data_IF_377993659827
#
_entry.id   IF_377993659827
#
_cell.length_a   1.000
_cell.length_b   1.000
_cell.length_c   1.000
_cell.angle_alpha   90.00
_cell.angle_beta   90.00
_cell.angle_gamma   90.00
#
_symmetry.space_group_name_H-M   'P 1'
#
loop_
_entity.id
_entity.type
_entity.pdbx_description
1 polymer ?
#
# COMPACT_ATOMS: atom_id res chain seq x y z
N UNK A 1 69.70 -29.91 -22.63
CA UNK A 1 69.78 -29.16 -21.31
C UNK A 1 67.97 -29.56 -20.47
N UNK A 2 68.54 -30.91 -20.05
CA UNK A 2 68.44 -30.51 -18.22
C UNK A 2 67.15 -30.32 -18.02
N UNK A 3 66.35 -31.43 -17.59
CA UNK A 3 66.30 -31.80 -16.12
C UNK A 3 65.01 -30.49 -15.39
N UNK A 4 63.89 -31.22 -14.25
CA UNK A 4 63.29 -32.17 -13.96
C UNK A 4 62.40 -31.65 -12.90
N UNK A 5 61.35 -31.88 -12.89
CA UNK A 5 60.46 -32.77 -11.60
C UNK A 5 60.81 -32.19 -10.14
N UNK A 6 60.20 -31.83 -9.31
CA UNK A 6 59.83 -31.58 -7.90
C UNK A 6 58.82 -31.03 -7.18
N UNK A 7 57.13 -31.90 -6.84
CA UNK A 7 57.03 -32.94 -5.63
C UNK A 7 56.79 -31.63 -4.42
N UNK A 8 55.80 -32.03 -4.18
CA UNK A 8 54.95 -31.80 -2.67
C UNK A 8 55.49 -30.54 -1.84
N UNK A 9 54.21 -30.18 -1.00
CA UNK A 9 53.69 -30.39 0.07
C UNK A 9 52.28 -29.41 0.69
N UNK A 10 51.78 -30.35 1.38
CA UNK A 10 50.08 -30.56 2.04
C UNK A 10 50.52 -29.93 3.63
N UNK A 11 49.82 -28.31 3.14
CA UNK A 11 50.14 -27.80 4.89
C UNK A 11 48.56 -27.21 5.42
N UNK A 12 48.21 -28.26 6.11
CA UNK A 12 47.20 -28.21 7.17
C UNK A 12 47.08 -26.72 7.95
N UNK A 13 46.43 -25.40 7.88
CA UNK A 13 46.13 -24.51 8.93
C UNK A 13 44.72 -24.40 9.43
N UNK A 14 44.58 -25.07 11.05
CA UNK A 14 43.50 -24.71 11.37
C UNK A 14 43.76 -23.42 11.78
N UNK A 15 42.51 -22.60 10.91
CA UNK A 15 42.34 -21.47 11.66
C UNK A 15 41.32 -20.80 12.88
N UNK A 16 41.87 -21.43 13.77
CA UNK A 16 40.72 -21.25 15.35
C UNK A 16 40.12 -19.77 15.13
N UNK A 17 38.68 -19.95 15.02
CA UNK A 17 38.12 -18.54 14.88
C UNK A 17 37.69 -18.26 16.80
N UNK A 18 38.87 -17.79 17.59
CA UNK A 18 38.09 -17.39 18.59
C UNK A 18 37.19 -16.63 18.74
N UNK A 19 35.79 -16.99 18.67
CA UNK A 19 34.88 -16.22 19.24
C UNK A 19 34.88 -15.33 20.37
N UNK A 20 35.56 -14.22 20.19
CA UNK A 20 35.21 -13.30 20.67
C UNK A 20 33.69 -12.85 21.28
N UNK A 21 33.87 -13.08 22.97
CA UNK A 21 32.36 -12.90 22.90
C UNK A 21 32.77 -11.55 23.28
N UNK A 22 32.06 -10.51 23.16
CA UNK A 22 32.35 -8.96 23.35
C UNK A 22 31.46 -9.25 24.25
N UNK A 23 31.87 -8.37 25.54
CA UNK A 23 30.79 -8.17 26.56
C UNK A 23 30.11 -7.32 25.96
N UNK A 24 28.55 -7.35 26.01
CA UNK A 24 27.93 -6.15 26.01
C UNK A 24 27.54 -5.07 26.82
N UNK A 25 28.66 -4.30 26.04
CA UNK A 25 28.35 -3.13 26.75
C UNK A 25 27.29 -2.35 27.18
N UNK A 26 26.96 -2.02 28.41
CA UNK A 26 25.70 -1.40 29.08
C UNK A 26 25.20 -0.44 27.70
N UNK A 27 24.45 -0.39 27.00
CA UNK A 27 23.91 0.98 26.76
C UNK A 27 22.77 1.55 27.55
N UNK A 28 22.94 2.68 27.55
CA UNK A 28 21.60 3.08 28.76
C UNK A 28 20.09 2.94 27.98
N UNK A 29 19.37 2.24 28.59
CA UNK A 29 18.49 1.57 28.62
C UNK A 29 17.15 2.48 27.91
N UNK A 30 16.27 2.28 26.73
CA UNK A 30 15.42 3.44 26.50
C UNK A 30 14.31 3.94 27.31
N UNK A 31 14.17 2.83 28.28
CA UNK A 31 13.07 3.21 29.45
C UNK A 31 13.81 3.67 30.75
N UNK A 32 15.06 3.28 30.87
CA UNK A 32 16.08 4.20 31.46
C UNK A 32 16.27 6.07 31.16
N UNK A 33 16.07 5.99 29.94
CA UNK A 33 16.42 7.68 29.48
C UNK A 33 15.12 8.08 29.44
N UNK A 34 13.67 7.38 29.64
CA UNK A 34 12.79 8.14 29.41
C UNK A 34 12.10 8.28 30.90
N UNK A 35 12.86 7.62 31.97
CA UNK A 35 12.14 7.58 33.38
C UNK A 35 13.18 9.06 33.64
N UNK A 36 14.41 9.27 33.10
CA UNK A 36 15.24 10.23 33.40
C UNK A 36 14.52 12.10 32.76
N UNK A 37 13.70 11.29 31.58
CA UNK A 37 13.61 12.97 30.47
C UNK A 37 11.85 13.07 31.97
N UNK A 38 11.88 12.06 32.46
CA UNK A 38 10.02 12.35 33.16
C UNK A 38 10.24 12.68 34.28
N UNK A 39 11.86 12.48 35.32
CA UNK A 39 11.96 12.94 36.14
C UNK A 39 12.71 14.49 35.68
N UNK A 40 13.63 14.89 35.09
CA UNK A 40 14.30 15.98 34.50
C UNK A 40 12.71 16.70 34.74
N UNK A 41 11.99 16.73 33.99
CA UNK A 41 10.34 17.95 33.66
C UNK A 41 9.49 17.61 34.98
N UNK A 42 9.50 17.22 35.95
CA UNK A 42 9.18 16.87 37.44
C UNK A 42 7.96 16.31 37.40
N UNK A 43 7.70 15.47 36.35
CA UNK A 43 6.06 14.63 36.29
C UNK A 43 6.46 13.22 37.03
N UNK A 44 7.40 13.26 37.81
CA UNK A 44 7.79 11.79 38.55
C UNK A 44 8.51 12.44 40.23
N UNK A 45 7.96 12.18 41.63
CA UNK A 45 9.01 12.21 42.58
C UNK A 45 10.03 11.48 42.31
N UNK A 46 11.37 11.44 43.57
CA UNK A 46 12.62 10.54 43.36
C UNK A 46 12.16 9.47 43.99
N UNK A 47 10.77 9.13 44.64
CA UNK A 47 9.88 7.91 45.37
C UNK A 47 9.51 7.11 43.92
N UNK A 48 8.77 7.66 43.03
CA UNK A 48 8.34 6.90 41.87
C UNK A 48 9.52 6.69 40.98
N UNK A 49 10.25 7.20 40.86
CA UNK A 49 11.56 6.86 40.02
C UNK A 49 12.01 5.77 40.19
N UNK A 50 12.03 5.39 41.47
CA UNK A 50 12.82 4.10 42.01
C UNK A 50 12.25 3.02 42.14
N UNK A 51 10.63 3.45 42.58
CA UNK A 51 9.93 2.34 42.17
C UNK A 51 9.39 1.89 40.63
N UNK A 52 9.48 2.48 39.77
CA UNK A 52 9.39 2.49 38.45
C UNK A 52 10.56 1.51 37.45
N UNK A 53 11.51 1.92 38.23
CA UNK A 53 12.77 1.43 37.60
C UNK A 53 13.20 -0.16 38.60
N UNK A 54 12.83 -0.44 39.51
CA UNK A 54 12.70 -1.38 40.27
C UNK A 54 11.81 -2.45 39.31
N UNK A 55 10.36 -1.70 39.08
CA UNK A 55 9.24 -2.78 37.98
C UNK A 55 10.00 -3.00 36.58
N UNK A 56 10.28 -1.95 36.10
CA UNK A 56 11.04 -2.70 34.46
C UNK A 56 12.24 -3.67 34.91
N UNK A 57 13.06 -3.61 36.07
CA UNK A 57 14.51 -4.86 35.96
C UNK A 57 13.25 -6.35 36.27
N UNK A 58 12.33 -6.15 36.90
CA UNK A 58 11.26 -7.44 37.66
C UNK A 58 10.40 -8.18 36.37
N UNK A 59 10.23 -6.74 35.30
CA UNK A 59 9.36 -7.49 34.01
C UNK A 59 10.64 -8.28 33.16
N UNK A 60 12.06 -7.67 33.06
CA UNK A 60 12.82 -7.94 32.68
C UNK A 60 12.89 -9.30 32.85
N UNK A 61 13.46 -9.79 34.20
CA UNK A 61 13.98 -10.76 34.62
C UNK A 61 12.79 -11.50 34.49
N UNK A 62 11.40 -11.60 34.51
CA UNK A 62 10.19 -12.49 33.83
C UNK A 62 10.46 -12.34 32.61
N UNK A 63 10.56 -11.77 31.62
CA UNK A 63 10.58 -11.77 30.15
C UNK A 63 12.24 -12.63 30.29
N UNK A 64 13.36 -12.47 30.60
CA UNK A 64 14.86 -13.17 31.14
C UNK A 64 14.25 -14.85 31.56
N UNK A 65 13.25 -14.87 32.59
CA UNK A 65 12.88 -16.35 33.05
C UNK A 65 12.19 -16.78 31.60
N UNK A 66 11.02 -16.70 31.01
CA UNK A 66 10.16 -17.18 30.47
C UNK A 66 11.19 -17.04 28.85
N UNK A 67 12.40 -16.98 28.49
CA UNK A 67 13.21 -17.17 27.47
C UNK A 67 14.13 -18.55 27.95
N UNK A 68 14.07 -18.22 29.32
CA UNK A 68 15.03 -19.41 29.57
C UNK A 68 14.59 -20.75 29.96
N UNK A 69 13.64 -21.20 30.07
CA UNK A 69 12.76 -22.45 29.78
C UNK A 69 12.93 -23.10 28.90
N UNK A 70 13.31 -23.03 28.03
CA UNK A 70 13.81 -23.58 26.40
C UNK A 70 15.33 -23.65 25.91
N UNK A 71 16.18 -22.95 27.14
CA UNK A 71 17.30 -23.29 26.63
C UNK A 71 18.26 -24.52 27.09
N UNK A 72 17.71 -25.51 26.45
CA UNK A 72 18.57 -26.67 26.37
C UNK A 72 18.55 -26.92 24.49
N UNK A 73 19.12 -26.29 23.86
CA UNK A 73 19.16 -26.58 22.25
C UNK A 73 20.30 -27.43 21.99
N UNK A 74 20.44 -28.59 22.02
CA UNK A 74 21.32 -29.29 21.26
C UNK A 74 21.79 -28.85 19.74
N UNK A 75 22.76 -28.44 19.78
CA UNK A 75 23.15 -28.09 17.97
C UNK A 75 22.82 -29.47 17.74
N UNK A 76 21.86 -29.81 16.91
CA UNK A 76 21.39 -30.41 16.11
C UNK A 76 21.25 -30.22 14.80
N UNK A 77 21.48 -30.24 13.58
CA UNK A 77 21.30 -29.85 12.58
C UNK A 77 20.18 -28.95 12.19
N UNK A 78 20.85 -27.88 11.76
CA UNK A 78 19.34 -26.93 10.85
C UNK A 78 18.45 -27.55 10.43
N UNK A 79 17.58 -27.74 10.99
CA UNK A 79 15.86 -28.12 10.83
C UNK A 79 15.66 -27.14 9.85
N UNK A 80 14.95 -27.84 8.37
CA UNK A 80 14.18 -26.63 7.33
C UNK A 80 13.36 -25.73 8.26
N UNK A 81 13.38 -24.51 7.78
CA UNK A 81 12.26 -23.29 8.80
C UNK A 81 10.97 -23.91 8.60
N UNK A 82 10.64 -23.79 9.44
CA UNK A 82 8.89 -24.21 9.39
C UNK A 82 8.15 -23.97 8.81
N UNK A 83 7.45 -24.53 8.33
CA UNK A 83 6.32 -23.95 6.71
C UNK A 83 5.31 -22.39 7.63
N UNK A 84 5.90 -21.65 7.25
CA UNK A 84 4.86 -20.05 7.69
C UNK A 84 4.22 -20.56 7.34
N UNK A 85 2.88 -20.73 8.60
CA UNK A 85 1.65 -21.17 8.36
C UNK A 85 0.93 -20.38 7.42
N UNK A 86 0.76 -20.86 6.01
CA UNK A 86 -0.24 -19.87 4.84
C UNK A 86 -1.60 -19.10 5.47
N UNK A 87 -1.67 -18.25 5.05
CA UNK A 87 -3.11 -17.42 5.65
C UNK A 87 -3.98 -18.14 5.17
N UNK A 88 -4.91 -18.64 6.26
CA UNK A 88 -6.40 -18.84 6.25
C UNK A 88 -7.17 -18.83 4.53
N UNK A 89 -7.95 -19.46 3.60
CA UNK A 89 -8.30 -18.98 2.21
C UNK A 89 -9.57 -17.62 3.07
N UNK A 90 -10.03 -17.25 3.93
CA UNK A 90 -10.82 -16.45 4.42
C UNK A 90 -10.09 -15.17 5.07
N UNK A 91 -8.49 -15.26 5.28
CA UNK A 91 -7.95 -14.03 6.09
C UNK A 91 -7.85 -13.03 4.79
N UNK A 92 -8.57 -12.07 5.36
CA UNK A 92 -8.63 -10.55 4.52
C UNK A 92 -7.36 -9.77 4.66
N UNK A 93 -6.83 -9.37 3.60
CA UNK A 93 -5.63 -8.04 3.58
C UNK A 93 -6.11 -6.96 3.04
N UNK A 94 -5.93 -5.87 3.85
CA UNK A 94 -6.20 -4.70 3.76
C UNK A 94 -5.12 -3.73 2.97
N UNK A 95 -4.83 -2.98 2.14
CA UNK A 95 -3.92 -2.02 1.79
C UNK A 95 -4.55 -0.65 1.25
N UNK A 96 -3.69 0.37 0.88
CA UNK A 96 -3.72 1.34 0.48
C UNK A 96 -3.43 1.79 -0.63
N UNK A 97 -3.20 2.23 -1.71
CA UNK A 97 -2.92 2.16 -3.05
C UNK A 97 -3.90 3.14 -3.78
N UNK A 98 -4.06 3.95 -4.16
CA UNK A 98 -5.04 4.88 -5.07
C UNK A 98 -6.47 4.42 -4.41
N UNK A 99 -6.75 4.22 -3.04
CA UNK A 99 -7.93 3.88 -2.67
C UNK A 99 -7.58 2.96 -1.73
N UNK A 100 -8.68 2.27 -0.45
CA UNK A 100 -8.72 1.32 -0.40
C UNK A 100 -9.22 -0.26 -0.73
N UNK A 101 -7.92 -1.29 -0.71
CA UNK A 101 -8.06 -2.38 -1.12
C UNK A 101 -8.45 -3.53 -0.47
N UNK A 102 -8.88 -4.68 -0.69
CA UNK A 102 -9.52 -5.25 0.26
C UNK A 102 -9.78 -6.64 -0.43
N UNK A 103 -8.55 -7.48 0.00
CA UNK A 103 -8.35 -8.58 -0.78
C UNK A 103 -7.91 -10.28 0.19
N UNK A 104 -9.23 -11.20 0.25
CA UNK A 104 -8.86 -12.34 0.62
C UNK A 104 -7.81 -13.23 0.04
N UNK A 105 -7.38 -14.19 1.02
CA UNK A 105 -6.13 -14.40 1.09
C UNK A 105 -5.98 -15.66 -0.17
N UNK A 106 -7.18 -16.50 -0.62
CA UNK A 106 -7.42 -16.80 -1.59
C UNK A 106 -7.91 -16.23 -3.14
N UNK A 107 -7.69 -15.34 -2.53
CA UNK A 107 -8.26 -14.17 -4.18
C UNK A 107 -9.89 -14.08 -4.41
N UNK A 108 -10.72 -15.21 -4.30
CA UNK A 108 -12.20 -15.33 -4.05
C UNK A 108 -12.98 -13.50 -4.37
N UNK A 109 -12.15 -13.11 -3.50
CA UNK A 109 -12.91 -11.61 -3.14
C UNK A 109 -12.00 -10.46 -3.21
N UNK A 110 -12.14 -9.64 -4.15
CA UNK A 110 -11.30 -8.16 -4.17
C UNK A 110 -12.63 -7.23 -3.76
N UNK A 111 -12.24 -6.06 -3.33
CA UNK A 111 -13.45 -4.87 -2.92
C UNK A 111 -11.82 -3.51 -3.19
N UNK A 112 -12.17 -2.57 -3.74
CA UNK A 112 -11.12 -1.49 -3.95
C UNK A 112 -12.94 -0.33 -3.79
N UNK A 113 -11.89 0.62 -3.10
CA UNK A 113 -13.06 1.70 -2.85
C UNK A 113 -11.94 2.89 -2.61
N UNK A 114 -12.28 3.50 -3.83
CA UNK A 114 -11.52 5.16 -4.30
C UNK A 114 -12.29 6.04 -4.38
N UNK A 115 -12.11 7.12 -5.17
CA UNK A 115 -12.16 7.81 -5.55
C UNK A 115 -11.47 9.02 -6.50
N UNK A 116 -11.51 10.23 -7.16
CA UNK A 116 -10.61 11.21 -7.70
C UNK A 116 -11.34 12.55 -7.93
N UNK A 117 -11.06 13.72 -7.85
CA UNK A 117 -10.95 14.71 -7.94
C UNK A 117 -10.39 14.99 -8.63
N UNK A 118 -10.77 16.12 -9.72
CA UNK A 118 -9.91 17.02 -10.62
C UNK A 118 -10.88 18.37 -10.37
N UNK A 119 -9.77 19.39 -10.52
CA UNK A 119 -9.95 21.06 -10.46
C UNK A 119 -9.49 21.50 -11.41
N UNK A 120 -10.20 22.25 -12.02
CA UNK A 120 -9.84 22.73 -12.91
C UNK A 120 -10.21 24.96 -13.00
N UNK A 121 -8.92 25.48 -13.73
CA UNK A 121 -9.13 26.65 -13.42
C UNK A 121 -9.07 27.19 -14.79
N UNK A 122 -10.17 28.09 -15.69
CA UNK A 122 -9.86 28.65 -16.73
C UNK A 122 -10.30 29.70 -16.91
N UNK A 123 -9.46 30.56 -17.71
CA UNK A 123 -9.57 31.75 -18.45
C UNK A 123 -9.68 31.61 -20.18
N UNK A 124 -10.80 32.58 -20.48
CA UNK A 124 -11.06 32.34 -21.55
C UNK A 124 -11.35 34.05 -22.41
N UNK A 125 -10.86 34.05 -23.65
CA UNK A 125 -10.82 35.41 -24.33
C UNK A 125 -11.49 35.05 -25.69
N UNK A 126 -12.46 34.53 -26.23
CA UNK A 126 -12.89 34.24 -26.82
C UNK A 126 -13.19 35.59 -28.34
N UNK A 127 -12.84 34.89 -29.73
CA UNK A 127 -12.93 36.09 -30.92
C UNK A 127 -13.93 36.68 -30.44
N UNK A 128 -14.23 37.93 -31.10
CA UNK A 128 -15.51 38.60 -31.62
C UNK A 128 -16.81 37.95 -32.55
N UNK A 129 -16.11 37.12 -33.08
CA UNK A 129 -17.26 36.35 -33.24
C UNK A 129 -18.24 35.22 -32.92
N UNK A 130 -17.57 34.57 -32.17
CA UNK A 130 -17.73 33.80 -31.07
C UNK A 130 -18.69 34.36 -30.09
N UNK A 131 -18.00 35.70 -29.78
CA UNK A 131 -18.40 36.78 -28.46
C UNK A 131 -20.18 37.31 -29.11
N UNK A 132 -20.38 37.42 -29.92
CA UNK A 132 -21.41 38.17 -30.76
C UNK A 132 -22.34 36.79 -31.20
N UNK A 133 -22.02 35.95 -31.01
CA UNK A 133 -23.07 34.80 -31.54
C UNK A 133 -23.67 33.86 -30.28
N UNK A 134 -23.09 34.02 -29.05
CA UNK A 134 -23.13 33.57 -27.81
C UNK A 134 -23.22 34.79 -26.72
N UNK A 135 -23.20 35.97 -27.04
CA UNK A 135 -23.31 37.21 -26.56
C UNK A 135 -22.97 36.93 -25.26
N UNK A 136 -21.36 36.60 -25.06
CA UNK A 136 -20.29 36.58 -24.61
C UNK A 136 -19.42 38.15 -23.99
N UNK A 137 -19.37 38.64 -23.00
CA UNK A 137 -18.56 39.83 -22.94
C UNK A 137 -17.49 40.04 -22.39
N UNK A 138 -16.30 40.58 -22.60
CA UNK A 138 -15.14 40.73 -22.10
C UNK A 138 -14.22 39.39 -22.05
N UNK A 139 -13.41 39.08 -21.04
CA UNK A 139 -13.05 37.51 -20.79
C UNK A 139 -13.71 36.81 -19.57
N UNK A 140 -13.45 35.65 -19.78
CA UNK A 140 -14.08 35.14 -18.88
C UNK A 140 -13.80 34.20 -18.00
N UNK A 141 -13.57 33.83 -17.10
CA UNK A 141 -12.75 33.37 -15.87
C UNK A 141 -13.55 31.94 -15.42
N UNK A 142 -13.49 31.11 -15.06
CA UNK A 142 -14.10 29.80 -13.99
C UNK A 142 -12.99 29.41 -13.13
N UNK A 143 -13.68 28.65 -12.07
CA UNK A 143 -12.78 27.56 -11.40
C UNK A 143 -14.17 26.96 -11.15
N UNK A 144 -14.03 25.01 -11.46
CA UNK A 144 -14.77 24.47 -11.61
C UNK A 144 -14.32 22.60 -10.78
N UNK A 145 -15.01 21.89 -10.08
CA UNK A 145 -14.62 20.36 -9.78
C UNK A 145 -15.32 20.00 -11.32
N UNK A 146 -13.83 19.50 -12.55
CA UNK A 146 -14.76 18.79 -13.69
C UNK A 146 -15.04 17.59 -13.28
N UNK A 147 -14.26 16.99 -12.29
CA UNK A 147 -15.02 15.54 -11.74
C UNK A 147 -15.00 15.21 -10.45
N UNK A 148 -15.30 14.90 -9.38
CA UNK A 148 -15.65 14.57 -8.06
C UNK A 148 -16.11 13.25 -8.01
N UNK A 149 -15.29 12.01 -8.39
CA UNK A 149 -16.32 11.03 -8.46
C UNK A 149 -15.89 9.81 -7.17
N UNK A 150 -16.99 9.26 -6.22
CA UNK A 150 -16.56 7.74 -5.59
C UNK A 150 -16.59 6.84 -6.34
N UNK A 151 -15.65 5.72 -6.32
CA UNK A 151 -15.77 4.56 -6.95
C UNK A 151 -15.85 3.13 -5.77
N UNK A 152 -16.54 2.77 -6.18
CA UNK A 152 -16.60 1.56 -5.40
C UNK A 152 -16.47 0.04 -6.58
N UNK A 153 -15.61 -1.15 -6.74
CA UNK A 153 -15.87 -1.76 -7.56
C UNK A 153 -15.06 -3.18 -7.19
N UNK A 154 -15.13 -3.98 -7.20
CA UNK A 154 -14.50 -5.35 -7.25
C UNK A 154 -14.85 -6.41 -7.95
N UNK A 155 -14.06 -7.57 -7.35
CA UNK A 155 -14.74 -9.16 -8.05
C UNK A 155 -14.73 -10.09 -6.58
N UNK A 156 -15.44 -11.01 -7.53
CA UNK A 156 -16.70 -11.94 -6.40
C UNK A 156 -16.30 -13.47 -7.16
N UNK A 157 -15.91 -14.38 -6.58
CA UNK A 157 -15.26 -15.69 -7.16
C UNK A 157 -14.50 -15.21 -8.32
N UNK A 158 -13.85 -14.52 -8.23
CA UNK A 158 -12.80 -14.56 -9.66
C UNK A 158 -13.15 -14.69 -10.94
N UNK A 159 -14.67 -14.09 -10.92
CA UNK A 159 -15.56 -14.50 -12.29
C UNK A 159 -16.18 -13.09 -12.33
N UNK A 160 -16.94 -12.40 -11.29
CA UNK A 160 -18.02 -11.45 -11.36
C UNK A 160 -17.39 -10.46 -10.80
N UNK A 161 -16.89 -9.39 -11.73
CA UNK A 161 -16.68 -8.34 -11.60
C UNK A 161 -17.88 -7.09 -10.91
N UNK A 162 -17.55 -5.97 -10.81
CA UNK A 162 -18.74 -5.00 -10.47
C UNK A 162 -17.83 -3.52 -9.96
N UNK A 163 -18.44 -2.36 -10.67
CA UNK A 163 -18.25 -0.91 -10.69
C UNK A 163 -19.60 -0.15 -10.35
N UNK A 164 -19.09 0.66 -9.28
CA UNK A 164 -20.46 1.63 -8.61
C UNK A 164 -19.55 3.11 -8.66
N UNK A 165 -19.60 4.12 -9.78
CA UNK A 165 -19.50 5.49 -9.95
C UNK A 165 -20.20 6.27 -9.82
N UNK A 166 -20.24 7.31 -8.59
CA UNK A 166 -20.89 8.56 -8.78
C UNK A 166 -19.81 9.78 -8.66
N UNK A 167 -21.03 10.71 -9.05
CA UNK A 167 -20.12 12.05 -9.84
C UNK A 167 -21.30 12.80 -8.98
N UNK A 168 -20.44 13.82 -8.21
CA UNK A 168 -20.99 14.88 -7.68
C UNK A 168 -20.25 16.30 -8.09
N UNK A 169 -19.69 16.84 -8.94
CA UNK A 169 -19.06 17.63 -9.52
C UNK A 169 -19.84 18.77 -10.39
N UNK A 170 -21.03 18.07 -11.59
CA UNK A 170 -21.81 18.87 -12.11
C UNK A 170 -23.23 19.91 -11.94
N UNK A 171 -22.75 19.96 -10.56
CA UNK A 171 -24.27 20.44 -9.30
C UNK A 171 -25.17 19.53 -9.64
N UNK A 172 -25.63 18.44 -9.96
CA UNK A 172 -26.24 17.62 -10.06
C UNK A 172 -25.34 16.15 -9.66
N UNK A 173 -25.33 15.40 -9.03
CA UNK A 173 -24.75 14.31 -8.95
C UNK A 173 -25.63 13.17 -9.54
N UNK A 174 -24.53 12.56 -10.70
CA UNK A 174 -25.12 11.53 -11.46
C UNK A 174 -24.04 9.90 -11.14
N UNK A 175 -24.82 8.90 -11.71
CA UNK A 175 -24.22 7.84 -12.23
C UNK A 175 -23.24 8.22 -13.22
N UNK A 176 -22.03 7.58 -13.19
CA UNK A 176 -21.45 7.27 -14.51
C UNK A 176 -20.96 5.82 -14.71
N UNK A 177 -20.84 5.28 -13.96
CA UNK A 177 -20.10 3.45 -14.40
C UNK A 177 -21.28 2.50 -13.44
N UNK A 178 -22.62 2.36 -13.63
CA UNK A 178 -23.31 0.83 -12.72
C UNK A 178 -23.41 0.08 -13.55
N UNK A 179 -22.26 -0.76 -13.57
CA UNK A 179 -22.86 -2.29 -13.99
C UNK A 179 -21.55 -3.57 -12.63
N UNK A 180 -22.10 -4.83 -13.83
CA UNK A 180 -22.02 -5.70 -13.05
C UNK A 180 -21.63 -7.10 -14.18
N UNK A 181 -20.22 -7.65 -14.62
CA UNK A 181 -19.75 -8.08 -15.65
C UNK A 181 -19.23 -9.82 -15.14
N UNK A 182 -19.17 -10.53 -16.13
CA UNK A 182 -19.15 -12.28 -15.79
C UNK A 182 -17.89 -12.18 -16.65
N UNK A 183 -16.89 -12.97 -16.50
CA UNK A 183 -15.68 -13.57 -16.98
C UNK A 183 -15.99 -14.47 -17.07
N UNK A 184 -15.20 -15.59 -17.33
CA UNK A 184 -14.84 -16.71 -18.15
C UNK A 184 -16.26 -17.40 -18.44
N UNK A 185 -17.13 -17.00 -19.67
CA UNK A 185 -18.13 -17.87 -19.90
C UNK A 185 -18.06 -18.24 -21.15
N UNK A 186 -18.30 -19.44 -21.62
CA UNK A 186 -17.77 -20.32 -22.89
C UNK A 186 -18.28 -19.47 -24.06
N UNK A 187 -17.93 -19.65 -24.71
CA UNK A 187 -18.03 -18.67 -26.17
C UNK A 187 -17.92 -17.10 -25.95
N UNK A 188 -18.28 -16.37 -25.15
CA UNK A 188 -18.31 -14.84 -25.35
C UNK A 188 -17.44 -14.21 -24.56
N UNK A 189 -16.35 -15.13 -23.54
CA UNK A 189 -15.43 -14.39 -22.47
C UNK A 189 -15.94 -13.90 -21.55
N UNK A 190 -17.07 -12.39 -22.06
CA UNK A 190 -17.18 -11.48 -20.97
C UNK A 190 -18.39 -11.28 -20.88
N UNK A 191 -19.12 -10.79 -20.34
CA UNK A 191 -20.61 -10.08 -20.03
C UNK A 191 -20.72 -8.86 -19.37
N UNK A 192 -21.38 -8.13 -19.84
CA UNK A 192 -21.34 -6.57 -18.88
C UNK A 192 -23.12 -6.47 -19.44
N UNK A 193 -23.50 -6.19 -18.25
CA UNK A 193 -25.13 -5.59 -17.86
C UNK A 193 -24.95 -4.40 -17.06
N UNK A 194 -25.38 -3.08 -16.98
CA UNK A 194 -25.74 -2.12 -16.52
C UNK A 194 -25.65 -0.86 -17.35
N UNK A 195 -24.78 0.22 -16.96
CA UNK A 195 -24.98 1.64 -17.16
C UNK A 195 -23.23 1.36 -17.35
N UNK A 196 -23.04 1.92 -18.84
CA UNK A 196 -21.38 1.67 -18.62
C UNK A 196 -21.43 2.50 -20.24
N UNK A 197 -19.67 3.57 -19.60
CA UNK A 197 -19.98 3.85 -21.29
C UNK A 197 -19.88 2.89 -22.27
N UNK A 198 -20.14 3.57 -23.88
CA UNK A 198 -19.98 3.23 -25.21
C UNK A 198 -18.92 2.76 -25.66
N UNK A 199 -18.42 1.63 -25.76
CA UNK A 199 -16.67 1.55 -26.58
C UNK A 199 -16.23 2.30 -27.63
N UNK A 200 -16.83 3.07 -27.86
CA UNK A 200 -16.77 4.24 -28.97
C UNK A 200 -15.86 5.16 -29.09
N UNK A 201 -14.36 4.73 -30.07
CA UNK A 201 -13.42 5.54 -29.65
C UNK A 201 -12.41 5.61 -28.97
N UNK A 202 -10.85 5.31 -28.96
CA UNK A 202 -9.96 5.07 -27.86
C UNK A 202 -10.16 5.61 -27.02
N UNK A 203 -9.86 7.37 -27.47
CA UNK A 203 -10.00 8.39 -26.11
C UNK A 203 -11.32 8.07 -25.39
N UNK A 204 -12.60 7.86 -25.53
CA UNK A 204 -13.58 7.40 -24.90
C UNK A 204 -13.51 6.45 -23.76
N UNK A 205 -12.52 5.27 -24.44
CA UNK A 205 -12.45 3.94 -23.66
C UNK A 205 -10.96 4.07 -22.70
N UNK A 206 -10.12 5.21 -22.65
CA UNK A 206 -9.23 5.62 -21.87
C UNK A 206 -9.62 6.52 -21.08
N UNK A 207 -9.35 5.57 -19.46
CA UNK A 207 -9.24 6.66 -18.38
C UNK A 207 -8.94 7.66 -18.16
N UNK A 208 -10.09 8.34 -17.52
CA UNK A 208 -9.95 10.01 -16.99
C UNK A 208 -9.50 10.80 -16.48
N UNK A 209 -8.60 9.92 -16.12
CA UNK A 209 -6.72 10.59 -15.33
C UNK A 209 -5.81 10.15 -16.47
N UNK A 210 -6.12 9.40 -17.80
CA UNK A 210 -5.12 9.71 -18.50
C UNK A 210 -4.65 10.01 -19.97
N UNK A 211 -5.89 10.79 -19.73
CA UNK A 211 -6.20 12.00 -21.18
C UNK A 211 -4.73 12.80 -21.47
N UNK A 212 -4.34 13.14 -22.44
CA UNK A 212 -3.45 14.21 -22.64
C UNK A 212 -3.68 15.63 -22.60
N UNK A 213 -4.72 15.90 -22.75
CA UNK A 213 -5.55 17.12 -22.77
C UNK A 213 -6.72 17.26 -21.48
N UNK A 214 -7.13 18.29 -20.93
CA UNK A 214 -7.95 18.82 -20.17
C UNK A 214 -8.90 18.26 -20.55
N UNK A 215 -9.67 18.44 -21.68
CA UNK A 215 -11.22 17.93 -22.38
C UNK A 215 -10.63 16.97 -23.43
N UNK A 216 -11.24 16.35 -23.70
CA UNK A 216 -11.37 15.40 -25.00
C UNK A 216 -11.82 16.17 -25.52
N UNK A 217 -11.38 15.31 -27.13
CA UNK A 217 -11.69 15.71 -28.28
C UNK A 217 -13.20 15.80 -29.12
N UNK A 218 -13.50 17.08 -29.15
CA UNK A 218 -14.74 17.67 -29.82
C UNK A 218 -15.53 16.49 -30.84
N UNK A 219 -15.06 15.68 -31.03
CA UNK A 219 -15.82 14.65 -31.97
C UNK A 219 -16.13 13.70 -31.15
N UNK A 220 -16.12 13.56 -29.77
CA UNK A 220 -16.02 12.41 -28.53
C UNK A 220 -17.14 13.20 -27.87
N UNK A 221 -17.69 14.31 -28.17
CA UNK A 221 -18.70 14.99 -27.43
C UNK A 221 -20.27 14.80 -28.13
N UNK A 222 -20.18 13.67 -28.60
CA UNK A 222 -21.72 13.38 -29.01
C UNK A 222 -21.97 11.99 -28.70
#
# INVERSE_FOLDING_TARGET
MAKARFALVVGLSCLAVMVFVRPVRAEERVVDQLLDILRHNRQITEQQYQDLKRRADEERQQDLRGTGASAQVSVAAASPAAPVPSPAADTMRASFKNGFNFETADGNFKLNVGGRAQLDWNMSDPGGAVKRKFALHGTDTGVEFRRARLSIGGLVYKSIDFKFEYDFADGTPAFKDVYMGMNKLPLVQYLRVGHFKEPFSLEEVTGDDLITFQERATMNAF
#
